data_IF_451488703316
#
_entry.id   IF_451488703316
#
_cell.length_a   1.000
_cell.length_b   1.000
_cell.length_c   1.000
_cell.angle_alpha   90.00
_cell.angle_beta   90.00
_cell.angle_gamma   90.00
#
_symmetry.space_group_name_H-M   'P 1'
#
loop_
_entity.id
_entity.type
_entity.pdbx_description
1 polymer ?
#
# COMPACT_ATOMS: atom_id res chain seq x y z
N UNK A 1 20.35 47.65 -12.48
CA UNK A 1 19.88 46.56 -13.40
C UNK A 1 19.68 45.11 -12.43
N UNK A 2 18.40 44.98 -11.90
CA UNK A 2 18.72 43.69 -10.96
C UNK A 2 18.71 42.83 -11.27
N UNK A 3 19.44 42.15 -10.11
CA UNK A 3 19.65 40.41 -10.53
C UNK A 3 18.62 39.39 -10.09
N UNK A 4 17.84 38.90 -10.93
CA UNK A 4 17.22 37.87 -10.85
C UNK A 4 17.78 37.05 -9.69
N UNK A 5 16.81 36.54 -8.70
CA UNK A 5 17.37 35.16 -8.15
C UNK A 5 17.34 33.89 -8.57
N UNK A 6 17.69 32.54 -8.72
CA UNK A 6 17.54 31.41 -9.21
C UNK A 6 16.16 31.04 -8.84
N UNK A 7 15.62 30.09 -9.50
CA UNK A 7 14.20 29.77 -9.01
C UNK A 7 14.48 28.56 -7.71
N UNK A 8 13.91 28.56 -6.91
CA UNK A 8 13.39 27.75 -5.55
C UNK A 8 13.60 26.55 -6.50
N UNK A 9 14.72 25.56 -5.92
CA UNK A 9 14.92 23.94 -5.97
C UNK A 9 13.33 23.80 -5.41
N UNK A 10 12.18 22.87 -5.95
CA UNK A 10 11.14 22.72 -5.82
C UNK A 10 11.71 21.13 -4.73
N UNK A 11 11.37 20.99 -3.37
CA UNK A 11 12.44 19.36 -3.20
C UNK A 11 11.54 18.44 -3.69
N UNK A 12 12.35 17.46 -4.11
CA UNK A 12 11.94 16.36 -4.87
C UNK A 12 11.36 15.34 -3.58
N UNK A 13 9.94 14.78 -3.54
CA UNK A 13 9.65 13.62 -2.58
C UNK A 13 10.15 13.20 -2.05
N UNK A 14 10.51 12.93 -0.83
CA UNK A 14 10.99 11.99 0.15
C UNK A 14 10.99 11.04 -0.25
N UNK A 15 11.99 10.04 -1.04
CA UNK A 15 12.50 9.01 -0.66
C UNK A 15 12.35 8.22 0.85
N UNK A 16 11.54 7.52 1.50
CA UNK A 16 11.84 6.97 2.90
C UNK A 16 12.79 6.43 2.70
N UNK A 17 13.43 6.90 3.31
CA UNK A 17 15.14 6.03 3.46
C UNK A 17 14.72 4.87 4.58
N UNK A 18 15.76 4.15 3.87
CA UNK A 18 16.15 2.67 4.77
C UNK A 18 16.05 2.88 5.90
N UNK A 19 16.74 4.06 6.91
CA UNK A 19 16.41 4.29 8.06
C UNK A 19 14.81 4.74 8.24
N UNK A 20 14.36 5.62 7.64
CA UNK A 20 13.16 5.44 7.76
C UNK A 20 11.96 4.35 8.15
N UNK A 21 12.01 3.40 6.84
CA UNK A 21 11.49 2.59 6.86
C UNK A 21 11.83 1.70 8.32
N UNK A 22 13.22 1.97 8.60
CA UNK A 22 13.40 1.17 10.02
C UNK A 22 12.74 1.67 11.14
N UNK A 23 12.56 3.23 10.98
CA UNK A 23 11.70 3.85 12.16
C UNK A 23 10.19 2.95 12.20
N UNK A 24 9.46 3.13 11.13
CA UNK A 24 8.40 2.61 10.81
C UNK A 24 8.34 1.28 11.59
N UNK A 25 9.23 0.49 11.26
CA UNK A 25 9.17 -0.96 11.89
C UNK A 25 9.10 -0.93 13.13
N UNK A 26 10.23 -0.13 13.38
CA UNK A 26 9.84 -0.56 14.81
C UNK A 26 8.91 0.32 15.87
N UNK A 27 8.50 1.49 15.25
CA UNK A 27 7.10 1.91 16.11
C UNK A 27 5.80 0.64 15.86
N UNK A 28 5.92 0.23 14.85
CA UNK A 28 4.73 -0.83 15.05
C UNK A 28 4.76 -2.24 15.53
N UNK A 29 6.50 -2.41 15.89
CA UNK A 29 6.66 -3.75 16.68
C UNK A 29 6.74 -3.10 17.83
N UNK A 30 6.92 -2.07 18.43
CA UNK A 30 6.73 -1.37 19.69
C UNK A 30 5.30 -1.64 20.50
N UNK A 31 3.90 -1.23 19.58
CA UNK A 31 2.84 -1.80 19.47
C UNK A 31 2.24 -2.98 19.29
N UNK A 32 3.31 -3.90 19.86
CA UNK A 32 3.20 -4.92 19.54
C UNK A 32 2.17 -6.00 17.97
N UNK A 33 1.75 -5.07 17.42
CA UNK A 33 1.58 -5.37 15.91
C UNK A 33 2.14 -6.39 15.16
N UNK A 34 2.94 -6.86 15.95
CA UNK A 34 4.36 -8.19 15.44
C UNK A 34 3.86 -8.89 16.64
N UNK A 35 3.31 -10.05 16.55
CA UNK A 35 3.49 -11.01 17.60
C UNK A 35 4.74 -12.24 17.05
N UNK A 36 6.05 -11.78 17.55
CA UNK A 36 6.65 -12.47 17.25
C UNK A 36 8.03 -11.33 16.25
N UNK A 37 9.49 -11.81 15.96
CA UNK A 37 10.47 -11.86 15.09
C UNK A 37 9.67 -11.69 13.72
N UNK A 38 9.68 -10.90 12.89
CA UNK A 38 9.07 -10.98 11.27
C UNK A 38 10.09 -12.19 10.99
N UNK A 39 9.27 -13.48 10.99
CA UNK A 39 9.80 -14.79 10.05
C UNK A 39 10.08 -14.68 8.54
N UNK A 40 10.79 -14.10 8.25
CA UNK A 40 11.73 -14.46 7.20
C UNK A 40 11.19 -14.86 5.40
N UNK A 41 9.90 -13.95 5.31
CA UNK A 41 9.97 -13.78 4.07
C UNK A 41 10.13 -12.20 3.39
N UNK A 42 11.12 -11.67 3.31
CA UNK A 42 11.54 -9.98 3.02
C UNK A 42 11.09 -10.04 1.21
N UNK A 43 10.00 -10.10 1.34
CA UNK A 43 9.40 -9.77 -0.72
C UNK A 43 9.02 -8.11 -0.63
N UNK A 44 9.35 -8.46 -1.22
CA UNK A 44 9.62 -6.40 -2.34
C UNK A 44 8.77 -6.67 -2.94
N UNK A 45 7.42 -5.52 -2.75
CA UNK A 45 6.80 -5.00 -3.29
C UNK A 45 6.91 -3.84 -4.11
N UNK A 46 6.00 -3.88 -5.82
CA UNK A 46 5.56 -2.69 -6.14
C UNK A 46 4.02 -2.47 -6.71
N UNK A 47 4.25 -1.47 -6.69
CA UNK A 47 2.47 -0.84 -6.41
C UNK A 47 2.80 0.09 -7.51
N UNK A 48 2.18 -0.09 -8.72
CA UNK A 48 1.63 1.08 -9.87
C UNK A 48 -0.41 1.31 -9.67
N UNK A 49 -0.60 2.63 -9.41
CA UNK A 49 -2.10 3.12 -10.07
C UNK A 49 -1.70 3.13 -11.12
N UNK A 50 -2.87 2.40 -11.74
CA UNK A 50 -3.84 2.94 -12.95
C UNK A 50 -5.51 3.56 -12.84
N UNK A 51 -5.26 4.39 -13.76
CA UNK A 51 -6.67 4.78 -14.13
C UNK A 51 -7.34 4.00 -15.48
N UNK A 52 -6.73 3.21 -15.50
CA UNK A 52 -7.30 2.53 -17.20
C UNK A 52 -8.41 1.62 -15.99
N UNK A 53 -9.55 0.91 -17.09
CA UNK A 53 -10.70 0.18 -16.82
C UNK A 53 -9.46 -1.73 -16.02
N UNK A 54 -10.51 -1.07 -15.03
CA UNK A 54 -9.84 -2.86 -14.64
C UNK A 54 -9.83 -4.00 -14.81
N UNK A 55 -10.88 -4.14 -16.08
CA UNK A 55 -11.15 -5.22 -16.92
C UNK A 55 -9.76 -5.85 -18.12
N UNK A 56 -9.88 -4.36 -18.58
CA UNK A 56 -8.66 -4.00 -19.69
C UNK A 56 -7.22 -4.14 -18.97
N UNK A 57 -6.90 -3.75 -17.84
CA UNK A 57 -5.79 -4.08 -16.24
C UNK A 57 -5.28 -5.10 -16.07
N UNK A 58 -7.08 -6.09 -15.74
CA UNK A 58 -6.61 -7.59 -15.63
C UNK A 58 -6.11 -8.28 -17.28
N UNK A 59 -6.03 -8.25 -18.17
CA UNK A 59 -5.80 -8.71 -19.29
C UNK A 59 -4.42 -8.66 -19.08
N UNK A 60 -3.49 -6.98 -19.65
CA UNK A 60 -2.29 -6.95 -19.15
C UNK A 60 -1.50 -7.61 -18.05
N UNK A 61 -1.99 -7.15 -16.98
CA UNK A 61 -1.51 -8.05 -15.60
C UNK A 61 -1.51 -9.48 -15.86
N UNK A 62 -2.52 -10.41 -16.57
CA UNK A 62 -2.58 -11.57 -16.90
C UNK A 62 -1.30 -12.17 -17.37
N UNK A 63 -1.52 -11.41 -18.83
CA UNK A 63 0.30 -11.53 -19.43
C UNK A 63 1.49 -11.25 -18.76
N UNK A 64 1.56 -10.03 -17.91
CA UNK A 64 2.52 -9.83 -17.57
C UNK A 64 3.03 -11.16 -16.32
N UNK A 65 1.62 -11.14 -15.37
CA UNK A 65 1.98 -12.44 -14.72
C UNK A 65 2.82 -14.07 -14.63
N UNK A 66 1.96 -14.13 -16.47
CA UNK A 66 2.85 -15.46 -16.92
C UNK A 66 3.76 -15.28 -17.29
N UNK A 67 4.39 -14.26 -18.08
CA UNK A 67 6.03 -13.82 -17.94
C UNK A 67 6.45 -14.10 -16.53
N UNK A 68 6.29 -13.43 -15.29
CA UNK A 68 7.17 -13.61 -14.03
C UNK A 68 6.82 -15.29 -13.40
N UNK A 69 5.98 -15.69 -13.85
CA UNK A 69 5.67 -16.98 -13.41
C UNK A 69 6.70 -17.88 -13.74
N UNK A 70 7.77 -17.57 -14.28
CA UNK A 70 9.00 -18.17 -15.17
C UNK A 70 10.13 -17.92 -14.09
N UNK A 71 10.05 -17.27 -12.96
CA UNK A 71 11.30 -16.69 -12.18
C UNK A 71 10.49 -17.19 -10.58
N UNK A 72 11.37 -17.86 -10.15
CA UNK A 72 11.40 -18.60 -8.70
C UNK A 72 10.84 -18.16 -7.78
N UNK A 73 11.49 -16.43 -7.88
CA UNK A 73 11.18 -15.53 -7.11
C UNK A 73 10.10 -14.68 -7.08
N UNK A 74 9.10 -15.02 -8.46
CA UNK A 74 8.31 -14.22 -7.98
C UNK A 74 7.26 -14.94 -7.40
N UNK A 75 6.02 -14.31 -6.43
CA UNK A 75 5.02 -14.70 -5.57
C UNK A 75 3.94 -14.30 -5.91
N UNK A 76 4.09 -13.11 -6.79
CA UNK A 76 2.18 -12.77 -6.94
C UNK A 76 2.51 -11.60 -7.91
N UNK A 77 1.61 -11.73 -8.64
CA UNK A 77 0.93 -10.24 -9.74
C UNK A 77 -0.51 -10.18 -9.65
N UNK A 78 -1.41 -9.05 -8.76
CA UNK A 78 -2.75 -9.05 -8.79
C UNK A 78 -3.00 -7.59 -8.96
N UNK A 79 -4.37 -7.18 -9.73
CA UNK A 79 -5.29 -6.24 -9.93
C UNK A 79 -5.88 -5.63 -8.45
N UNK A 80 -5.88 -4.86 -7.91
CA UNK A 80 -6.29 -4.20 -7.15
C UNK A 80 -7.64 -2.89 -7.23
N UNK A 81 -8.74 -3.11 -6.79
CA UNK A 81 -9.59 -2.08 -6.79
C UNK A 81 -10.36 -1.57 -5.70
N UNK A 82 -11.29 -0.25 -5.70
CA UNK A 82 -12.06 -0.01 -4.82
C UNK A 82 -13.07 -0.46 -4.39
N UNK A 83 -13.73 -1.31 -5.44
CA UNK A 83 -15.04 -2.03 -5.77
C UNK A 83 -15.12 -3.29 -5.01
N UNK A 84 -15.88 -2.34 -3.59
CA UNK A 84 -16.28 -3.29 -2.57
C UNK A 84 -15.14 -2.98 -1.07
N UNK A 85 -14.37 -2.39 -1.55
CA UNK A 85 -13.58 -1.61 -0.42
C UNK A 85 -13.88 -0.43 0.31
N UNK A 86 -13.16 0.11 1.28
CA UNK A 86 -13.55 1.11 2.02
C UNK A 86 -12.78 2.29 1.52
N UNK A 87 -13.45 3.68 1.46
CA UNK A 87 -12.17 5.13 1.58
C UNK A 87 -12.73 6.11 2.04
N UNK A 88 -11.71 6.56 2.69
CA UNK A 88 -11.57 8.13 3.77
C UNK A 88 -10.62 9.24 2.74
N UNK A 89 -11.47 10.44 2.93
CA UNK A 89 -10.76 11.03 2.25
C UNK A 89 -11.04 11.82 0.77
N UNK A 90 -10.50 12.73 0.68
CA UNK A 90 -10.89 13.29 -0.91
C UNK A 90 -9.82 13.41 -1.64
N UNK A 91 -8.87 12.77 -1.79
CA UNK A 91 -7.79 11.92 -2.46
C UNK A 91 -8.39 11.19 -3.85
N UNK A 92 -7.19 11.34 -4.79
CA UNK A 92 -7.58 11.18 -6.02
C UNK A 92 -7.28 9.51 -6.42
N UNK A 93 -7.14 8.88 -5.71
CA UNK A 93 -6.67 7.54 -5.49
C UNK A 93 -7.56 6.89 -5.86
N UNK A 94 -8.60 7.16 -4.79
CA UNK A 94 -10.17 6.59 -5.08
C UNK A 94 -10.82 5.93 -6.06
N UNK A 95 -10.36 6.67 -7.33
CA UNK A 95 -11.00 6.24 -8.52
C UNK A 95 -9.71 5.19 -9.42
N UNK A 96 -8.47 5.30 -8.82
CA UNK A 96 -7.46 4.21 -9.73
C UNK A 96 -7.60 2.89 -8.94
N UNK A 97 -7.26 1.96 -10.19
CA UNK A 97 -6.51 0.08 -9.93
C UNK A 97 -5.36 0.59 -9.60
N UNK A 98 -5.02 -0.48 -8.64
CA UNK A 98 -3.60 -0.85 -7.96
C UNK A 98 -2.73 -2.31 -8.49
N UNK A 99 -1.89 -1.99 -9.37
CA UNK A 99 -1.47 -3.75 -9.94
C UNK A 99 -0.16 -3.69 -8.87
N UNK A 100 -0.23 -4.79 -8.08
CA UNK A 100 1.05 -5.45 -7.27
C UNK A 100 1.58 -6.74 -7.85
N UNK A 101 2.91 -6.68 -7.30
CA UNK A 101 3.69 -7.51 -7.54
C UNK A 101 4.65 -7.91 -6.24
N UNK A 102 4.70 -8.50 -6.13
CA UNK A 102 5.55 -9.40 -4.88
C UNK A 102 6.60 -10.38 -5.31
N UNK A 103 7.86 -10.07 -5.04
CA UNK A 103 9.38 -11.13 -5.25
C UNK A 103 9.61 -11.36 -3.75
N UNK A 104 10.75 -12.01 -3.53
CA UNK A 104 11.54 -12.61 -3.36
C UNK A 104 12.59 -12.03 -2.68
N UNK A 105 13.00 -11.35 -3.86
CA UNK A 105 14.41 -10.18 -3.86
C UNK A 105 14.13 -8.76 -4.55
N UNK A 106 14.93 -8.06 -3.96
CA UNK A 106 15.24 -6.70 -4.20
C UNK A 106 15.41 -6.29 -5.69
N UNK A 107 16.39 -7.03 -6.35
CA UNK A 107 16.64 -6.98 -8.17
C UNK A 107 15.66 -7.53 -8.74
N UNK A 108 14.59 -8.39 -8.53
CA UNK A 108 14.00 -9.30 -9.17
C UNK A 108 12.63 -8.26 -9.09
N UNK A 109 11.98 -7.56 -8.27
CA UNK A 109 11.51 -6.48 -8.02
C UNK A 109 12.21 -5.38 -9.36
N UNK A 110 12.91 -4.81 -8.76
CA UNK A 110 13.71 -3.96 -9.96
C UNK A 110 13.78 -3.89 -11.21
N UNK A 111 13.77 -4.86 -11.19
CA UNK A 111 13.33 -5.12 -12.73
C UNK A 111 12.10 -5.50 -13.45
N UNK A 112 11.81 -5.80 -12.56
CA UNK A 112 9.94 -6.17 -12.67
C UNK A 112 9.38 -4.81 -12.77
N UNK A 113 9.89 -3.55 -12.09
CA UNK A 113 9.23 -2.31 -11.84
C UNK A 113 9.51 -1.88 -13.42
N UNK A 114 10.20 -2.18 -13.99
CA UNK A 114 10.43 -1.22 -15.93
C UNK A 114 8.98 -1.69 -16.52
N UNK A 115 8.77 -3.28 -16.97
CA UNK A 115 7.32 -3.92 -17.28
C UNK A 115 6.11 -3.32 -16.55
N UNK A 116 6.07 -2.74 -14.91
CA UNK A 116 4.75 -1.87 -14.76
C UNK A 116 4.72 -0.61 -14.91
N UNK A 117 5.71 -0.03 -15.66
CA UNK A 117 5.60 1.10 -16.45
C UNK A 117 5.25 1.37 -17.50
N UNK A 118 4.88 -0.18 -18.20
CA UNK A 118 4.35 -0.37 -19.65
C UNK A 118 2.76 -0.63 -19.75
N UNK A 119 2.04 -0.15 -18.41
CA UNK A 119 1.16 -1.09 -18.19
C UNK A 119 -0.16 0.60 -18.46
N UNK A 120 -1.45 0.25 -19.33
CA UNK A 120 -2.23 1.06 -19.33
C UNK A 120 -2.37 2.75 -18.57
N UNK A 121 -2.46 3.97 -19.24
CA UNK A 121 -2.77 4.71 -18.10
C UNK A 121 -2.23 4.82 -16.48
N UNK A 122 -0.70 4.36 -16.34
CA UNK A 122 -0.35 4.48 -15.08
C UNK A 122 0.13 6.01 -14.70
N UNK A 123 -0.62 6.24 -13.50
CA UNK A 123 -0.66 7.98 -12.91
C UNK A 123 0.48 7.93 -11.94
N UNK A 124 1.39 7.08 -12.01
CA UNK A 124 2.52 7.14 -11.23
C UNK A 124 2.23 6.31 -10.23
N UNK A 125 3.59 6.35 -9.56
CA UNK A 125 3.98 5.50 -8.05
C UNK A 125 3.41 6.34 -6.98
N UNK A 126 3.47 5.64 -5.60
CA UNK A 126 3.15 6.17 -4.18
C UNK A 126 3.90 7.41 -3.93
N UNK A 127 5.23 7.49 -4.52
CA UNK A 127 6.33 7.90 -4.17
C UNK A 127 6.43 9.33 -5.10
N UNK A 128 5.54 9.73 -5.89
CA UNK A 128 5.68 10.54 -7.22
C UNK A 128 4.23 11.76 -6.64
N UNK A 129 3.76 11.38 -5.41
CA UNK A 129 2.70 11.92 -4.99
C UNK A 129 2.95 13.01 -3.92
N UNK A 130 2.74 14.06 -3.78
CA UNK A 130 2.58 15.05 -2.68
C UNK A 130 2.25 14.37 -1.41
N UNK A 131 3.61 14.57 -0.49
CA UNK A 131 3.07 14.04 0.91
C UNK A 131 3.58 12.12 1.14
N UNK A 132 3.26 11.81 2.44
CA UNK A 132 4.07 10.68 3.06
C UNK A 132 3.27 9.61 2.66
N UNK A 133 3.18 8.86 1.92
CA UNK A 133 2.67 7.26 1.77
C UNK A 133 2.56 6.62 2.38
N UNK A 134 1.46 5.20 3.15
CA UNK A 134 1.67 4.53 3.58
C UNK A 134 1.16 3.23 2.66
N UNK A 135 1.64 2.00 2.89
CA UNK A 135 1.00 0.89 2.56
C UNK A 135 0.85 -0.11 3.45
N UNK A 136 -0.63 -0.30 4.38
CA UNK A 136 -0.78 -1.51 5.30
C UNK A 136 -0.86 -2.70 4.28
N UNK A 137 -0.24 -3.72 5.01
CA UNK A 137 0.30 -4.71 4.13
C UNK A 137 -0.85 -5.45 3.43
N UNK A 138 -0.54 -6.81 3.20
CA UNK A 138 -1.66 -7.45 2.50
C UNK A 138 -2.15 -8.72 3.16
N UNK A 139 -3.58 -8.42 3.59
CA UNK A 139 -4.42 -9.08 4.09
C UNK A 139 -5.29 -9.89 3.84
N UNK A 140 -5.04 -11.38 3.93
CA UNK A 140 -5.88 -12.29 3.70
C UNK A 140 -6.36 -12.99 4.87
N UNK A 141 -7.81 -12.12 4.52
CA UNK A 141 -8.81 -12.35 5.56
C UNK A 141 -10.03 -13.90 5.54
N UNK A 142 -10.19 -14.28 6.54
CA UNK A 142 -10.59 -15.51 6.78
C UNK A 142 -11.95 -15.40 5.89
N UNK A 143 -12.06 -15.97 4.76
CA UNK A 143 -13.87 -15.55 4.17
C UNK A 143 -15.15 -15.28 4.77
N UNK A 144 -15.34 -16.12 6.03
CA UNK A 144 -16.35 -15.60 7.27
C UNK A 144 -15.95 -14.32 7.93
N UNK A 145 -15.14 -13.45 7.85
CA UNK A 145 -15.13 -12.46 8.35
C UNK A 145 -15.07 -11.43 7.37
N UNK A 146 -14.94 -11.65 5.94
CA UNK A 146 -14.62 -10.77 4.87
C UNK A 146 -15.55 -9.14 5.08
N UNK A 147 -16.77 -9.65 5.54
CA UNK A 147 -18.04 -8.35 5.34
C UNK A 147 -17.67 -7.59 6.42
N UNK A 148 -17.33 -8.74 7.91
CA UNK A 148 -17.15 -8.09 9.17
C UNK A 148 -15.78 -7.30 9.10
N UNK A 149 -14.26 -7.50 8.01
CA UNK A 149 -13.54 -6.71 8.01
C UNK A 149 -13.70 -5.73 7.23
N UNK A 150 -14.73 -5.65 6.24
CA UNK A 150 -14.92 -4.27 5.52
C UNK A 150 -15.85 -3.63 6.29
N UNK A 151 -16.57 -3.54 6.88
CA UNK A 151 -17.12 -2.84 7.93
C UNK A 151 -16.64 -2.30 9.17
N UNK A 152 -15.61 -2.73 9.71
CA UNK A 152 -14.47 -2.38 10.67
C UNK A 152 -13.66 -1.29 10.34
N UNK A 153 -13.32 -1.27 8.88
CA UNK A 153 -12.19 -0.87 8.15
C UNK A 153 -13.13 0.53 7.52
N UNK A 154 -14.58 0.66 7.29
CA UNK A 154 -15.20 1.89 7.09
C UNK A 154 -15.03 2.70 8.63
N UNK A 155 -15.29 2.13 9.96
CA UNK A 155 -15.47 2.77 10.93
C UNK A 155 -13.98 3.45 10.92
N UNK A 156 -12.87 3.11 10.96
CA UNK A 156 -11.00 3.29 11.24
C UNK A 156 -11.72 4.70 9.93
N UNK A 157 -12.01 4.15 8.93
CA UNK A 157 -12.12 5.22 7.91
C UNK A 157 -12.52 6.34 7.95
N UNK A 158 -14.11 6.63 8.40
CA UNK A 158 -14.67 7.51 8.85
C UNK A 158 -13.83 8.16 9.91
N UNK A 159 -12.80 7.60 11.15
CA UNK A 159 -12.02 7.76 12.21
C UNK A 159 -10.92 8.90 11.65
N UNK A 160 -10.30 8.29 10.48
CA UNK A 160 -9.48 8.92 9.47
C UNK A 160 -9.81 10.21 8.62
N UNK A 161 -10.71 10.15 8.24
CA UNK A 161 -11.19 11.68 7.45
C UNK A 161 -11.29 12.71 8.29
N UNK A 162 -11.30 12.86 9.72
CA UNK A 162 -11.38 13.57 10.56
C UNK A 162 -9.99 14.01 11.17
N UNK A 163 -9.16 12.97 10.77
CA UNK A 163 -7.83 13.48 11.61
C UNK A 163 -6.59 14.62 10.85
N UNK A 164 -6.27 15.44 11.47
CA UNK A 164 -5.25 16.39 11.25
C UNK A 164 -4.34 15.67 10.34
N UNK A 165 -3.81 16.16 9.48
CA UNK A 165 -2.84 15.87 8.54
C UNK A 165 -3.08 14.08 7.50
N UNK A 166 -4.18 13.80 8.05
CA UNK A 166 -4.67 12.92 7.16
C UNK A 166 -5.17 13.49 5.78
N UNK A 167 -4.44 12.98 4.17
CA UNK A 167 -5.24 13.32 3.06
C UNK A 167 -6.28 12.01 2.66
N UNK A 168 -5.93 10.65 2.30
CA UNK A 168 -6.98 9.71 1.80
C UNK A 168 -6.30 8.26 2.62
N UNK A 169 -7.49 7.33 2.61
CA UNK A 169 -6.82 6.26 3.21
C UNK A 169 -8.06 5.19 1.65
N UNK A 170 -7.77 4.47 1.36
CA UNK A 170 -8.51 3.17 0.65
C UNK A 170 -8.13 1.53 1.06
N UNK A 171 -9.02 1.05 1.22
CA UNK A 171 -8.74 -0.27 1.39
C UNK A 171 -9.08 -0.63 -0.15
N UNK A 172 -8.16 -1.72 -0.74
CA UNK A 172 -8.22 -2.30 -2.09
C UNK A 172 -8.16 -3.83 -1.71
N UNK A 173 -9.18 -4.11 -2.50
CA UNK A 173 -9.44 -5.42 -2.85
C UNK A 173 -8.90 -6.46 -4.17
N UNK A 174 -8.66 -7.71 -3.67
CA UNK A 174 -7.72 -8.19 -5.11
C UNK A 174 -9.14 -8.59 -5.86
N UNK A 175 -9.01 -8.51 -7.21
CA UNK A 175 -9.88 -8.85 -8.30
C UNK A 175 -10.46 -10.34 -8.66
N UNK A 176 -9.75 -10.53 -8.41
CA UNK A 176 -9.36 -12.36 -7.93
C UNK A 176 -9.58 -12.88 -6.98
N UNK A 177 -9.53 -12.20 -5.60
CA UNK A 177 -9.55 -12.79 -4.47
C UNK A 177 -9.48 -11.65 -3.87
N UNK A 178 -11.23 -11.83 -3.71
CA UNK A 178 -12.02 -11.43 -2.47
C UNK A 178 -11.25 -10.79 -0.87
N UNK A 179 -10.73 -11.92 -0.66
CA UNK A 179 -10.40 -12.04 0.37
C UNK A 179 -8.58 -11.55 0.80
N UNK A 180 -8.14 -11.44 -0.27
CA UNK A 180 -6.91 -10.76 -0.55
C UNK A 180 -6.68 -9.34 -0.54
N UNK A 181 -6.37 -8.34 0.36
CA UNK A 181 -6.91 -6.93 0.46
C UNK A 181 -5.57 -6.11 0.96
N UNK A 182 -5.37 -4.71 0.69
CA UNK A 182 -4.24 -4.06 0.95
C UNK A 182 -4.67 -2.65 1.09
N UNK A 183 -4.42 -1.92 2.48
CA UNK A 183 -4.16 -0.38 2.71
C UNK A 183 -3.83 0.42 1.86
N UNK A 184 -4.12 1.29 1.45
CA UNK A 184 -3.12 2.62 0.81
C UNK A 184 -3.57 3.60 1.70
N UNK A 185 -2.47 4.40 2.30
CA UNK A 185 -3.15 5.77 2.99
C UNK A 185 -2.28 6.16 2.99
N UNK A 186 -2.42 7.97 2.68
CA UNK A 186 -1.54 8.89 2.34
C UNK A 186 -1.70 10.44 3.52
N UNK A 187 -0.57 10.94 3.91
CA UNK A 187 -0.64 11.87 4.92
C UNK A 187 0.13 12.87 4.41
N UNK A 188 -0.30 14.66 5.06
CA UNK A 188 0.55 15.48 5.15
C UNK A 188 2.17 14.59 5.20
N UNK A 189 2.31 14.70 6.43
CA UNK A 189 3.71 14.57 6.84
C UNK A 189 3.63 12.93 7.16
N UNK A 190 4.83 12.51 7.48
CA UNK A 190 5.35 11.21 8.03
C UNK A 190 4.68 10.99 9.83
N UNK A 191 5.07 12.04 10.51
CA UNK A 191 5.02 12.44 12.01
C UNK A 191 3.41 12.15 12.04
N UNK A 192 2.09 12.65 11.22
CA UNK A 192 1.13 12.44 11.43
C UNK A 192 0.39 10.72 11.53
N UNK A 193 1.36 10.32 10.46
CA UNK A 193 0.68 8.69 10.20
C UNK A 193 1.70 7.93 11.08
N UNK A 194 2.87 8.67 11.98
CA UNK A 194 3.31 7.77 13.45
C UNK A 194 2.33 8.38 14.77
N UNK A 195 1.81 9.28 14.51
CA UNK A 195 1.11 9.93 15.46
C UNK A 195 -0.39 8.82 15.31
N UNK A 196 -1.08 8.32 14.51
CA UNK A 196 -1.92 7.65 13.79
C UNK A 196 -1.57 6.13 14.24
N UNK A 197 -0.34 5.36 14.22
CA UNK A 197 0.35 4.22 14.38
C UNK A 197 0.60 4.04 15.41
N UNK A 198 0.55 5.17 16.89
CA UNK A 198 0.51 5.05 18.06
C UNK A 198 -0.80 5.33 18.70
N UNK A 199 -2.14 5.71 18.30
CA UNK A 199 -3.23 5.55 18.86
C UNK A 199 -3.57 4.58 19.27
N UNK A 200 -4.43 4.38 20.46
CA UNK A 200 -5.03 3.11 21.12
C UNK A 200 -6.02 2.61 20.01
N UNK A 201 -6.65 3.49 18.90
CA UNK A 201 -7.54 2.98 17.94
C UNK A 201 -7.24 2.13 16.96
N UNK A 202 -5.65 2.70 16.57
CA UNK A 202 -4.80 1.57 15.57
C UNK A 202 -4.68 0.54 16.32
N UNK A 203 -4.62 0.10 17.50
CA UNK A 203 -3.96 -0.88 18.45
C UNK A 203 -5.21 -1.90 18.36
N UNK A 204 -6.02 -1.33 18.95
CA UNK A 204 -7.49 -1.90 19.10
C UNK A 204 -7.91 -2.86 17.48
N UNK A 205 -7.65 -2.20 16.37
CA UNK A 205 -8.25 -2.51 15.61
C UNK A 205 -6.88 -3.67 14.99
N UNK A 206 -5.77 -3.91 15.20
CA UNK A 206 -4.69 -4.42 14.75
C UNK A 206 -4.82 -5.73 15.69
N UNK A 207 -5.47 -5.47 16.84
CA UNK A 207 -5.80 -6.78 17.78
C UNK A 207 -6.85 -7.16 16.94
N UNK A 208 -8.02 -6.84 16.71
CA UNK A 208 -9.22 -7.34 16.32
C UNK A 208 -8.77 -8.27 14.65
N UNK A 209 -8.04 -7.36 13.83
CA UNK A 209 -7.66 -7.84 12.73
C UNK A 209 -6.61 -9.53 12.87
N UNK A 210 -5.89 -9.36 14.17
CA UNK A 210 -5.09 -10.68 14.14
C UNK A 210 -6.22 -12.07 14.67
N UNK A 211 -7.58 -11.49 14.80
CA UNK A 211 -8.58 -12.95 15.22
C UNK A 211 -8.83 -13.24 13.49
N UNK A 212 -8.96 -12.33 13.17
CA UNK A 212 -10.08 -12.73 11.69
C UNK A 212 -9.16 -12.66 10.73
N UNK A 213 -7.70 -12.48 10.49
CA UNK A 213 -6.85 -12.76 9.47
C UNK A 213 -6.57 -14.12 8.99
N UNK A 214 -6.65 -14.64 8.00
CA UNK A 214 -6.18 -16.16 7.58
C UNK A 214 -4.74 -16.44 7.36
N UNK A 215 -4.26 -15.28 7.08
CA UNK A 215 -2.36 -15.68 7.36
C UNK A 215 -1.98 -14.13 8.10
N UNK A 216 -0.54 -14.14 8.41
CA UNK A 216 -0.30 -13.10 9.22
C UNK A 216 0.27 -12.44 7.87
N UNK A 217 0.19 -10.88 8.21
CA UNK A 217 0.19 -9.97 6.76
C UNK A 217 1.47 -9.77 6.84
N UNK A 218 2.05 -9.59 5.33
CA UNK A 218 3.22 -9.69 5.16
C UNK A 218 3.59 -7.81 4.83
N UNK A 219 5.14 -7.58 5.30
CA UNK A 219 5.60 -6.96 5.32
C UNK A 219 6.61 -6.38 4.12
N UNK A 220 5.68 -5.16 3.52
CA UNK A 220 6.56 -4.97 1.88
C UNK A 220 7.09 -3.83 2.26
N UNK A 221 8.41 -3.51 1.18
CA UNK A 221 8.85 -2.51 0.93
C UNK A 221 8.71 -1.41 -0.11
N UNK A 222 8.35 -0.41 -0.77
CA UNK A 222 8.35 0.08 -1.87
C UNK A 222 9.70 0.68 -1.92
N UNK A 223 10.11 0.00 -3.59
CA UNK A 223 11.56 -0.04 -4.18
C UNK A 223 11.04 0.95 -5.31
#
# INVERSE_FOLDING_TARGET
MTGRPPPDGAAAPADASADEAAEIRDALADNEVYAGKPHGEEVYALVVYSRADPAALAGEVGDLRANFDRYDTHVKTAVYGTDGGVQAGDGDASDAAAVVTLWETEDAAETASEYLSGLPEVVGRPEDREGFGTMGMFYSVKPDYREEFVETFGEVGGKLAGMDGHRETALLVNREDDTDMFISSRWDAKEDAMAFFRSEEFRDTVEWGREVLADRPRHVFLA
#
